data_IF_905227580507
#
_entry.id   IF_905227580507
#
_cell.length_a   1.000
_cell.length_b   1.000
_cell.length_c   1.000
_cell.angle_alpha   90.00
_cell.angle_beta   90.00
_cell.angle_gamma   90.00
#
_symmetry.space_group_name_H-M   'P 1'
#
loop_
_entity.id
_entity.type
_entity.pdbx_description
1 polymer ?
#
# COMPACT_ATOMS: atom_id res chain seq x y z
N UNK A 1 24.21 3.94 2.87
CA UNK A 1 23.54 3.67 3.72
C UNK A 1 22.38 4.51 3.30
N UNK A 2 21.35 4.00 3.07
CA UNK A 2 20.09 4.90 3.33
C UNK A 2 19.54 5.55 4.31
N UNK A 3 19.39 6.66 4.81
CA UNK A 3 18.63 6.99 5.91
C UNK A 3 17.46 6.89 6.24
N UNK A 4 16.96 5.81 5.94
CA UNK A 4 15.37 5.62 5.92
C UNK A 4 15.53 4.33 7.07
N UNK A 5 14.66 4.84 8.10
CA UNK A 5 14.46 3.74 9.51
C UNK A 5 14.15 2.31 9.13
N UNK A 6 14.55 1.32 10.04
CA UNK A 6 14.06 -0.01 10.01
C UNK A 6 12.96 -0.34 9.50
N UNK A 7 11.80 0.02 9.66
CA UNK A 7 10.31 0.03 8.69
C UNK A 7 10.60 0.24 7.62
N UNK A 8 11.23 1.41 7.16
CA UNK A 8 11.44 2.17 5.80
C UNK A 8 12.40 0.95 4.54
N UNK A 9 13.05 0.31 5.48
CA UNK A 9 13.59 -0.79 4.83
C UNK A 9 12.89 -1.79 4.14
N UNK A 10 11.89 -1.60 4.55
CA UNK A 10 10.83 -2.94 3.87
C UNK A 10 10.27 -2.26 2.55
N UNK A 11 10.36 -0.91 2.29
CA UNK A 11 9.65 -0.52 0.92
C UNK A 11 10.15 -1.02 0.07
N UNK A 12 11.37 -1.37 -0.04
CA UNK A 12 12.09 -2.17 -1.29
C UNK A 12 11.75 -3.73 -1.43
N UNK A 13 11.07 -4.18 -0.21
CA UNK A 13 10.28 -5.84 -1.00
C UNK A 13 9.05 -5.91 -1.89
N UNK A 14 8.44 -4.45 -1.74
CA UNK A 14 7.11 -5.14 -2.51
C UNK A 14 7.63 -4.45 -3.91
N UNK A 15 8.99 -3.41 -4.11
CA UNK A 15 9.40 -3.29 -5.18
C UNK A 15 10.04 -4.51 -5.95
N UNK A 16 10.73 -5.21 -5.47
CA UNK A 16 11.88 -6.26 -5.91
C UNK A 16 10.66 -7.50 -6.22
N UNK A 17 9.37 -7.51 -5.59
CA UNK A 17 8.75 -8.14 -5.96
C UNK A 17 7.78 -8.53 -7.35
N UNK A 18 7.72 -6.82 -7.64
CA UNK A 18 6.84 -6.71 -9.13
C UNK A 18 7.97 -6.70 -9.90
N UNK A 19 9.35 -5.83 -9.97
CA UNK A 19 10.57 -6.63 -10.45
C UNK A 19 10.51 -7.79 -11.00
N UNK A 20 10.50 -8.77 -9.87
CA UNK A 20 10.88 -10.45 -9.84
C UNK A 20 9.67 -10.72 -10.91
N UNK A 21 8.19 -10.50 -10.54
CA UNK A 21 7.07 -11.20 -11.48
C UNK A 21 6.86 -10.71 -12.44
N UNK A 22 7.16 -9.28 -12.96
CA UNK A 22 7.48 -8.72 -14.07
C UNK A 22 8.58 -9.59 -15.51
N UNK A 23 9.48 -10.10 -14.87
CA UNK A 23 10.54 -10.63 -15.94
C UNK A 23 10.06 -12.34 -15.78
N UNK A 24 9.60 -12.77 -14.50
CA UNK A 24 9.37 -14.06 -14.40
C UNK A 24 8.10 -14.54 -14.34
N UNK A 25 7.44 -13.99 -14.77
CA UNK A 25 5.70 -13.84 -13.69
C UNK A 25 4.89 -12.93 -14.27
N UNK A 26 5.16 -12.53 -15.58
CA UNK A 26 4.23 -11.59 -16.22
C UNK A 26 2.78 -11.47 -16.27
N UNK A 27 2.49 -12.96 -15.87
CA UNK A 27 0.80 -12.93 -15.87
C UNK A 27 0.39 -12.60 -14.66
N UNK A 28 0.68 -12.79 -13.46
CA UNK A 28 0.31 -12.31 -12.65
C UNK A 28 0.59 -10.82 -12.04
N UNK A 29 1.70 -10.00 -12.95
CA UNK A 29 1.69 -8.41 -12.68
C UNK A 29 2.76 -8.38 -13.98
N UNK A 30 2.62 -7.28 -14.21
CA UNK A 30 3.19 -6.47 -15.19
C UNK A 30 3.57 -5.08 -14.76
N UNK A 31 4.66 -4.46 -14.25
CA UNK A 31 5.24 -3.44 -13.60
C UNK A 31 6.32 -2.58 -14.45
N UNK A 32 6.00 -2.08 -15.76
CA UNK A 32 6.35 -1.42 -15.97
C UNK A 32 7.26 -0.44 -15.52
N UNK A 33 6.82 0.00 -14.59
CA UNK A 33 7.49 1.45 -14.01
C UNK A 33 8.66 1.17 -12.71
N UNK A 34 8.49 -0.36 -12.37
CA UNK A 34 8.59 -1.24 -11.44
C UNK A 34 10.41 -1.22 -12.58
N UNK A 35 10.50 -1.88 -13.33
CA UNK A 35 11.28 -2.30 -14.52
C UNK A 35 12.38 -0.70 -14.48
N UNK A 36 11.49 -0.03 -15.09
CA UNK A 36 12.55 1.05 -15.12
C UNK A 36 13.04 1.64 -14.28
N UNK A 37 13.16 1.66 -12.78
CA UNK A 37 13.46 1.87 -11.76
C UNK A 37 14.57 0.70 -10.59
N UNK A 38 14.37 -0.25 -11.83
CA UNK A 38 15.48 -1.46 -11.24
C UNK A 38 17.07 -1.18 -11.10
N UNK A 39 17.39 -0.66 -12.10
CA UNK A 39 18.96 0.23 -12.24
C UNK A 39 19.25 1.46 -11.27
N UNK A 40 17.77 2.06 -10.67
CA UNK A 40 18.05 3.02 -9.97
C UNK A 40 18.39 2.50 -8.47
N UNK A 41 17.82 1.29 -7.97
CA UNK A 41 17.74 1.16 -6.55
C UNK A 41 18.88 0.37 -6.10
N UNK A 42 19.17 0.69 -5.00
CA UNK A 42 20.75 0.39 -4.15
C UNK A 42 21.21 -1.19 -4.68
N UNK A 43 22.17 -1.05 -5.20
CA UNK A 43 23.23 -1.95 -5.57
C UNK A 43 23.48 -3.58 -4.48
N UNK A 44 23.12 -3.01 -3.31
CA UNK A 44 22.93 -4.12 -2.48
C UNK A 44 21.50 -4.47 -2.67
N UNK A 45 20.84 -3.71 -2.69
CA UNK A 45 19.15 -4.86 -3.28
C UNK A 45 19.29 -5.27 -4.67
N UNK A 46 20.13 -5.15 -5.32
CA UNK A 46 19.97 -5.79 -6.60
C UNK A 46 20.91 -6.83 -6.86
N UNK A 47 22.14 -7.00 -6.11
CA UNK A 47 22.79 -8.22 -5.53
C UNK A 47 22.43 -9.36 -4.78
N UNK A 48 22.06 -8.83 -3.89
CA UNK A 48 21.34 -9.52 -2.69
C UNK A 48 20.27 -10.81 -2.80
N UNK A 49 20.07 -11.52 -3.74
CA UNK A 49 18.80 -12.07 -3.17
C UNK A 49 18.27 -12.98 -1.65
N UNK A 50 18.68 -12.22 -0.88
CA UNK A 50 18.41 -12.56 0.36
C UNK A 50 16.80 -12.71 0.01
N UNK A 51 16.45 -12.16 -0.21
CA UNK A 51 13.92 -12.54 -0.50
C UNK A 51 14.05 -14.14 -1.12
N UNK A 52 13.25 -14.52 -0.33
CA UNK A 52 12.82 -16.23 -1.30
C UNK A 52 11.75 -15.46 -1.88
N UNK A 53 11.66 -16.93 -3.31
CA UNK A 53 11.05 -16.43 -4.60
C UNK A 53 9.50 -16.45 -3.84
N UNK A 54 9.02 -17.07 -2.82
CA UNK A 54 8.29 -17.55 -2.05
C UNK A 54 7.63 -15.63 -1.62
N UNK A 55 8.49 -14.75 -0.93
CA UNK A 55 8.03 -13.45 -0.95
C UNK A 55 8.11 -12.59 -1.79
N UNK A 56 8.76 -12.57 -2.28
CA UNK A 56 8.77 -11.72 -3.83
C UNK A 56 7.50 -11.93 -4.48
N UNK A 57 7.29 -13.22 -5.27
CA UNK A 57 5.89 -13.60 -5.56
C UNK A 57 4.19 -12.83 -4.49
N UNK A 58 4.54 -13.32 -3.38
CA UNK A 58 3.36 -13.22 -2.72
C UNK A 58 3.45 -11.47 -2.36
N UNK A 59 4.15 -10.60 -2.65
CA UNK A 59 4.05 -9.48 -2.80
C UNK A 59 4.05 -9.07 -4.18
N UNK A 60 4.22 -9.34 -5.03
CA UNK A 60 3.61 -9.06 -6.74
C UNK A 60 2.22 -9.89 -6.33
N UNK A 61 1.63 -10.93 -5.89
CA UNK A 61 0.19 -10.73 -5.31
C UNK A 61 -0.66 -10.36 -5.48
N UNK A 62 -0.20 -9.81 -4.06
CA UNK A 62 -0.68 -8.49 -3.06
C UNK A 62 -0.72 -7.15 -3.65
N UNK A 63 0.26 -6.93 -5.01
CA UNK A 63 0.30 -5.73 -5.42
C UNK A 63 -0.97 -6.06 -6.95
N UNK A 64 -1.02 -7.16 -7.29
CA UNK A 64 -2.17 -7.53 -8.37
C UNK A 64 -3.24 -7.49 -7.83
N UNK A 65 -3.85 -7.86 -6.22
CA UNK A 65 -4.94 -7.66 -5.97
C UNK A 65 -5.59 -6.54 -6.09
N UNK A 66 -4.54 -5.44 -5.18
CA UNK A 66 -4.75 -4.13 -5.43
C UNK A 66 -5.54 -3.30 -6.39
N UNK A 67 -4.26 -3.51 -7.39
CA UNK A 67 -4.35 -3.36 -8.92
C UNK A 67 -6.19 -3.32 -9.22
N UNK A 68 -6.78 -4.85 -9.00
CA UNK A 68 -7.63 -5.81 -9.39
C UNK A 68 -9.13 -4.65 -8.78
N UNK A 69 -8.93 -4.88 -7.11
CA UNK A 69 -9.75 -3.62 -6.53
C UNK A 69 -9.99 -2.04 -7.34
N UNK A 70 -8.49 -1.69 -7.62
CA UNK A 70 -8.60 0.07 -7.82
C UNK A 70 -9.71 -0.13 -8.89
N UNK A 71 -9.20 -1.21 -9.97
CA UNK A 71 -10.21 -0.78 -11.63
C UNK A 71 -11.34 -1.49 -11.25
N UNK A 72 -11.78 -2.17 -9.82
CA UNK A 72 -13.21 -2.44 -9.97
C UNK A 72 -13.77 -0.83 -9.77
N UNK A 73 -13.34 -0.44 -8.98
CA UNK A 73 -13.78 1.00 -8.17
C UNK A 73 -13.76 1.69 -9.60
N UNK A 74 -13.01 2.25 -10.48
CA UNK A 74 -12.70 3.04 -11.69
C UNK A 74 -13.62 2.84 -12.46
N UNK A 75 -14.04 1.71 -12.43
CA UNK A 75 -14.97 1.27 -13.69
C UNK A 75 -16.28 1.45 -13.35
N UNK A 76 -16.64 1.68 -11.94
CA UNK A 76 -17.92 1.98 -11.12
C UNK A 76 -17.98 3.92 -10.92
N UNK A 77 -16.79 4.16 -10.44
CA UNK A 77 -16.53 5.96 -10.44
C UNK A 77 -15.31 6.30 -11.14
N UNK A 78 -15.64 6.18 -12.25
CA UNK A 78 -14.64 6.95 -13.40
C UNK A 78 -13.81 8.21 -13.20
N UNK A 79 -14.24 8.96 -12.32
CA UNK A 79 -14.07 10.44 -11.68
C UNK A 79 -13.69 10.19 -10.60
N UNK A 80 -13.88 9.05 -10.04
CA UNK A 80 -13.67 9.16 -8.38
C UNK A 80 -11.57 9.09 -7.75
N UNK A 81 -11.71 8.94 -6.69
CA UNK A 81 -10.07 9.36 -6.01
C UNK A 81 -9.26 8.71 -5.75
N UNK A 82 -8.10 7.99 -6.14
CA UNK A 82 -7.67 7.11 -5.34
C UNK A 82 -6.87 7.50 -4.41
N UNK A 83 -6.51 7.19 -2.68
CA UNK A 83 -5.45 7.41 -1.88
C UNK A 83 -4.64 5.97 -1.38
N UNK A 84 -3.61 6.45 -1.70
CA UNK A 84 -2.88 5.43 -1.01
C UNK A 84 -2.12 5.61 0.07
N UNK A 85 -2.28 4.83 1.00
CA UNK A 85 -1.68 4.77 2.58
C UNK A 85 -0.72 4.19 2.98
N UNK A 86 0.35 4.42 3.18
CA UNK A 86 1.91 3.75 3.53
C UNK A 86 1.99 4.10 2.01
N UNK A 87 2.11 4.56 0.97
CA UNK A 87 2.35 4.70 -0.83
C UNK A 87 3.76 4.13 -0.83
N UNK A 88 5.30 4.09 0.12
CA UNK A 88 5.98 4.04 -0.51
C UNK A 88 6.80 3.87 -1.67
N UNK A 89 7.36 3.41 -2.07
CA UNK A 89 7.50 3.15 -3.65
C UNK A 89 6.69 2.37 -4.75
N UNK A 90 5.17 2.34 -4.22
CA UNK A 90 4.42 1.59 -5.28
C UNK A 90 4.00 2.40 -6.29
N UNK A 91 3.80 1.62 -7.53
CA UNK A 91 4.17 2.25 -8.56
C UNK A 91 2.49 2.16 -9.14
N UNK A 92 1.30 1.63 -8.34
CA UNK A 92 0.24 1.25 -9.05
C UNK A 92 -0.55 2.50 -10.10
N UNK A 93 0.00 3.91 -9.80
CA UNK A 93 -0.57 5.06 -10.47
C UNK A 93 -0.52 4.08 -11.99
N UNK A 94 0.78 3.93 -12.16
CA UNK A 94 1.18 3.86 -13.62
C UNK A 94 0.72 2.78 -14.35
N UNK A 95 -0.02 2.18 -13.49
CA UNK A 95 -0.85 0.70 -13.96
C UNK A 95 -2.33 0.70 -14.32
N UNK A 96 -2.69 1.69 -13.35
CA UNK A 96 -4.40 1.56 -12.94
C UNK A 96 -4.80 3.44 -13.61
N UNK A 97 -4.07 4.16 -13.63
CA UNK A 97 -4.68 5.56 -13.88
C UNK A 97 -5.51 5.54 -14.99
N UNK A 98 -6.67 5.91 -15.22
CA UNK A 98 -7.47 5.77 -16.25
C UNK A 98 -7.37 6.91 -17.06
N UNK A 99 -6.40 8.20 -16.90
CA UNK A 99 -6.21 9.59 -17.15
C UNK A 99 -7.02 10.62 -16.97
N UNK A 100 -8.37 10.17 -16.14
CA UNK A 100 -9.01 11.34 -15.10
C UNK A 100 -8.99 10.85 -13.70
N UNK A 101 -8.91 10.25 -13.17
CA UNK A 101 -8.62 10.25 -11.42
C UNK A 101 -8.06 11.02 -10.98
N UNK A 102 -8.01 11.65 -9.80
CA UNK A 102 -6.61 12.22 -8.91
C UNK A 102 -6.12 11.21 -7.88
N UNK A 103 -5.17 11.05 -8.06
CA UNK A 103 -4.29 10.19 -7.09
C UNK A 103 -3.80 11.40 -5.89
N UNK A 104 -3.39 10.55 -4.40
CA UNK A 104 -3.11 11.01 -3.55
C UNK A 104 -2.23 9.76 -2.81
N UNK A 105 -1.35 9.70 -2.92
CA UNK A 105 -0.17 8.85 -2.34
C UNK A 105 0.86 9.75 -0.60
N UNK A 106 -0.29 9.03 -0.12
CA UNK A 106 0.33 9.43 1.46
C UNK A 106 1.11 8.48 1.97
N UNK A 107 2.37 9.40 3.13
CA UNK A 107 3.44 8.62 3.56
C UNK A 107 4.09 9.62 4.73
N UNK A 108 4.84 9.12 5.65
CA UNK A 108 6.06 9.94 6.21
C UNK A 108 6.92 10.84 5.47
N UNK A 109 7.10 12.03 6.00
CA UNK A 109 8.15 12.82 4.99
C UNK A 109 9.28 12.42 4.69
N UNK A 110 10.34 11.52 5.09
CA UNK A 110 11.39 11.27 4.28
C UNK A 110 11.06 10.09 3.42
N UNK A 111 9.73 9.71 3.25
CA UNK A 111 9.54 8.57 2.52
C UNK A 111 8.90 9.16 1.49
N UNK A 112 8.50 10.39 1.38
CA UNK A 112 7.73 11.23 0.37
C UNK A 112 8.75 11.62 -0.48
N UNK A 113 10.00 12.36 0.28
CA UNK A 113 11.14 12.84 -0.60
C UNK A 113 11.67 12.15 -1.12
N UNK A 114 11.85 10.55 -0.70
CA UNK A 114 12.65 9.76 -1.34
C UNK A 114 11.96 9.21 -2.74
N UNK A 115 10.38 9.18 -2.80
CA UNK A 115 9.65 8.58 -3.62
C UNK A 115 9.84 9.70 -4.59
N UNK A 116 10.27 11.24 -4.04
CA UNK A 116 9.93 11.79 -5.29
C UNK A 116 11.19 11.96 -6.22
N UNK A 117 12.74 11.12 -5.44
CA UNK A 117 13.33 11.14 -6.41
C UNK A 117 13.08 10.31 -7.78
N UNK A 118 12.86 9.66 -7.42
CA UNK A 118 12.77 8.01 -7.83
C UNK A 118 11.18 8.25 -8.99
N UNK A 119 10.19 8.73 -8.55
CA UNK A 119 8.77 8.91 -8.84
C UNK A 119 8.12 9.93 -8.65
N UNK A 120 8.89 11.53 -10.03
CA UNK A 120 8.28 12.29 -9.83
C UNK A 120 6.80 12.52 -10.33
N UNK A 121 6.15 13.39 -9.14
CA UNK A 121 4.77 13.75 -8.79
C UNK A 121 4.22 14.23 -10.32
N UNK A 122 3.02 13.41 -10.77
CA UNK A 122 2.39 13.57 -11.77
C UNK A 122 1.53 15.14 -12.22
N UNK A 123 0.90 15.11 -12.86
CA UNK A 123 -0.38 16.67 -12.89
C UNK A 123 -1.49 15.73 -11.95
N UNK A 124 -1.82 14.43 -12.20
CA UNK A 124 -2.92 13.89 -11.28
C UNK A 124 -2.72 12.74 -9.87
N UNK A 125 -1.28 12.94 -9.94
CA UNK A 125 -0.51 12.26 -8.78
C UNK A 125 -0.36 13.20 -7.82
N UNK A 126 -1.05 13.61 -6.58
CA UNK A 126 -0.45 13.89 -5.20
C UNK A 126 0.57 13.90 -4.51
N UNK A 127 1.46 14.12 -3.71
CA UNK A 127 2.16 13.61 -2.63
C UNK A 127 1.65 14.70 -1.30
N UNK A 128 1.82 13.69 -0.61
CA UNK A 128 1.26 14.24 0.91
C UNK A 128 2.04 13.80 2.06
N UNK A 129 2.47 14.45 2.42
CA UNK A 129 4.03 13.85 3.52
C UNK A 129 3.25 14.06 4.90
N UNK A 130 3.04 13.09 5.38
CA UNK A 130 1.85 12.98 6.72
C UNK A 130 1.86 11.12 7.44
N UNK A 131 1.09 11.37 8.42
CA UNK A 131 1.25 10.06 9.28
C UNK A 131 -0.70 9.79 8.69
N UNK A 132 -0.35 8.70 7.87
CA UNK A 132 -1.99 7.92 7.36
C UNK A 132 -2.80 7.97 8.35
N UNK A 133 -2.55 7.95 10.00
CA UNK A 133 -3.41 8.15 10.74
C UNK A 133 -4.16 9.51 11.52
N UNK A 134 -3.80 10.50 10.77
CA UNK A 134 -4.45 11.76 10.92
C UNK A 134 -4.77 11.77 10.01
N UNK A 135 -6.20 13.07 10.72
CA UNK A 135 -6.98 13.85 9.37
C UNK A 135 -6.89 14.87 8.64
N UNK A 136 -5.56 15.32 8.71
CA UNK A 136 -4.87 16.25 7.66
C UNK A 136 -5.08 15.48 6.54
N UNK A 137 -4.41 14.27 5.55
CA UNK A 137 -4.76 14.06 4.12
C UNK A 137 -5.77 14.20 3.63
N UNK A 138 -6.97 13.23 4.70
CA UNK A 138 -8.39 13.16 4.17
C UNK A 138 -8.78 14.69 3.97
N UNK A 139 -8.85 15.59 4.94
CA UNK A 139 -9.43 16.88 4.83
C UNK A 139 -9.02 17.70 3.66
N UNK A 140 -7.27 17.61 3.51
CA UNK A 140 -7.14 17.91 1.90
C UNK A 140 -7.83 17.30 0.84
N UNK A 141 -7.95 16.47 0.91
CA UNK A 141 -8.61 15.43 -0.38
C UNK A 141 -10.22 15.92 -0.29
N UNK A 142 -10.49 15.78 0.54
CA UNK A 142 -11.79 16.53 0.61
C UNK A 142 -11.79 17.80 0.10
N UNK A 143 -10.88 19.11 0.86
CA UNK A 143 -10.98 20.28 0.52
C UNK A 143 -11.06 20.40 -1.18
N UNK A 144 -9.78 19.95 -2.17
CA UNK A 144 -9.67 19.38 -3.23
C UNK A 144 -10.98 19.51 -3.73
N UNK A 145 -11.26 18.25 -3.63
CA UNK A 145 -12.73 17.26 -4.27
C UNK A 145 -13.67 16.80 -3.32
N UNK A 146 -14.62 17.82 -2.62
CA UNK A 146 -15.63 17.66 -1.66
C UNK A 146 -16.20 16.46 -1.99
N UNK A 147 -17.41 16.16 -3.23
CA UNK A 147 -18.02 14.98 -2.96
C UNK A 147 -17.77 13.91 -3.68
N UNK A 148 -15.98 14.02 -4.34
CA UNK A 148 -16.17 13.05 -5.11
C UNK A 148 -15.80 11.34 -4.03
N UNK A 149 -16.36 10.31 -4.57
CA UNK A 149 -16.39 9.16 -4.59
C UNK A 149 -14.70 8.64 -4.04
N UNK A 150 -14.22 8.18 -3.28
CA UNK A 150 -13.07 7.60 -2.55
C UNK A 150 -12.55 6.16 -2.69
N UNK A 151 -11.14 5.76 -3.04
CA UNK A 151 -10.84 4.50 -2.59
C UNK A 151 -9.78 4.78 -1.54
N UNK A 152 -9.67 4.56 -0.62
CA UNK A 152 -8.79 4.09 -0.04
C UNK A 152 -7.77 3.48 0.05
N UNK A 153 -6.72 2.63 -0.59
CA UNK A 153 -5.79 1.56 -0.50
C UNK A 153 -4.79 1.47 0.69
N UNK A 154 -4.41 0.91 1.42
CA UNK A 154 -3.29 0.56 2.32
C UNK A 154 -2.75 -1.06 2.24
N UNK A 155 -1.44 -1.10 1.32
CA UNK A 155 -0.80 -1.97 0.87
C UNK A 155 0.56 -2.78 1.26
N UNK A 156 0.46 -3.47 2.91
CA UNK A 156 1.63 -3.82 3.68
C UNK A 156 1.50 -2.89 4.64
N UNK A 157 0.96 -1.99 5.08
CA UNK A 157 0.55 -1.14 6.26
C UNK A 157 0.32 -1.33 7.30
N UNK A 158 -0.80 -2.11 7.80
CA UNK A 158 -1.56 -1.95 9.33
C UNK A 158 -1.34 -3.23 9.64
N UNK A 159 -0.31 -4.25 9.18
CA UNK A 159 0.27 -5.14 10.14
C UNK A 159 1.14 -4.87 11.39
N UNK A 160 1.60 -3.64 11.50
CA UNK A 160 2.68 -2.58 12.09
C UNK A 160 2.25 -2.19 13.50
N UNK A 161 0.87 -1.92 13.55
CA UNK A 161 0.06 -1.28 14.25
C UNK A 161 -1.10 -1.76 14.81
N UNK A 162 -1.41 -1.13 16.18
CA UNK A 162 -2.47 -2.35 17.09
C UNK A 162 -4.01 -2.34 16.90
N UNK A 163 -4.46 -2.89 16.72
CA UNK A 163 -6.27 -3.09 16.14
C UNK A 163 -6.93 -1.86 16.66
N UNK A 164 -6.77 -1.30 17.41
CA UNK A 164 -7.55 0.16 18.10
C UNK A 164 -7.28 0.99 17.27
N UNK A 165 -6.07 0.89 16.83
CA UNK A 165 -5.59 2.63 15.86
C UNK A 165 -5.90 2.25 14.42
N UNK A 166 -6.22 0.81 14.25
CA UNK A 166 -6.51 0.30 12.56
C UNK A 166 -8.27 1.12 12.48
N UNK A 167 -8.75 0.54 13.89
CA UNK A 167 -10.39 0.79 14.15
C UNK A 167 -10.25 1.86 13.66
N UNK A 168 -9.71 2.80 14.44
CA UNK A 168 -10.28 3.95 14.80
C UNK A 168 -9.70 5.27 13.89
N UNK A 169 -8.91 4.87 12.60
CA UNK A 169 -8.73 5.14 11.51
C UNK A 169 -9.82 5.11 10.55
N UNK A 170 -10.52 3.49 10.31
CA UNK A 170 -11.99 3.47 9.76
C UNK A 170 -13.03 4.60 10.22
N UNK A 171 -12.76 4.43 11.65
CA UNK A 171 -14.24 5.53 12.51
C UNK A 171 -14.14 6.99 11.97
N UNK A 172 -13.13 7.10 12.05
CA UNK A 172 -12.14 8.53 11.71
C UNK A 172 -12.77 8.53 10.06
N UNK A 173 -12.28 7.83 9.31
CA UNK A 173 -12.86 7.94 7.59
C UNK A 173 -14.46 8.11 7.79
N UNK A 174 -15.29 7.16 8.26
CA UNK A 174 -16.58 7.36 7.95
C UNK A 174 -17.30 8.85 8.25
N UNK A 175 -16.35 9.91 8.92
CA UNK A 175 -17.14 11.47 9.01
C UNK A 175 -16.69 11.97 7.82
N UNK A 176 -16.17 11.29 6.82
CA UNK A 176 -15.87 12.31 5.36
C UNK A 176 -16.84 11.79 4.46
N UNK A 177 -17.53 11.04 4.81
CA UNK A 177 -18.52 10.85 3.81
C UNK A 177 -18.13 9.24 3.29
N UNK A 178 -18.64 9.45 1.57
CA UNK A 178 -18.63 7.98 1.30
C UNK A 178 -17.05 7.50 1.06
N UNK A 179 -16.28 6.44 1.10
CA UNK A 179 -15.28 6.17 0.99
C UNK A 179 -14.97 4.75 1.39
N UNK A 180 -14.64 3.86 0.23
CA UNK A 180 -14.33 2.51 0.27
C UNK A 180 -12.56 2.62 1.23
N UNK A 181 -12.68 1.16 1.27
CA UNK A 181 -11.38 0.89 1.55
C UNK A 181 -10.80 -0.17 1.11
N UNK A 182 -9.61 -0.38 0.47
CA UNK A 182 -9.31 -1.83 0.62
C UNK A 182 -7.64 -1.96 0.90
N UNK A 183 -7.61 -3.22 1.67
CA UNK A 183 -5.96 -3.28 2.61
C UNK A 183 -5.77 -4.64 2.47
N UNK A 184 -4.72 -5.11 2.34
CA UNK A 184 -4.05 -6.82 2.69
C UNK A 184 -4.11 -6.86 4.47
N UNK A 185 -4.52 -7.81 4.44
CA UNK A 185 -4.17 -8.63 6.13
C UNK A 185 -4.18 -10.36 5.73
N UNK A 186 -3.76 -10.49 6.89
CA UNK A 186 -3.68 -12.11 7.40
C UNK A 186 -4.84 -12.23 8.58
N UNK A 187 -4.69 -13.84 8.82
CA UNK A 187 -5.51 -14.67 10.34
C UNK A 187 -4.15 -14.45 11.45
N UNK A 188 -4.35 -14.89 12.28
CA UNK A 188 -4.03 -14.75 13.63
C UNK A 188 -2.87 -15.90 13.41
N UNK A 189 -2.93 -17.08 12.85
CA UNK A 189 -1.76 -18.25 12.03
C UNK A 189 -0.94 -17.45 11.17
N UNK A 190 -1.58 -16.90 10.16
CA UNK A 190 -0.55 -16.02 9.46
C UNK A 190 0.76 -14.78 9.78
N UNK A 191 -0.29 -14.61 10.53
CA UNK A 191 0.77 -12.90 11.40
C UNK A 191 1.56 -14.08 12.46
N UNK A 192 1.34 -15.13 13.12
CA UNK A 192 2.57 -15.44 13.64
C UNK A 192 3.54 -16.24 12.67
N UNK A 193 3.67 -16.56 11.38
CA UNK A 193 4.09 -16.74 10.67
C UNK A 193 4.72 -16.41 9.60
N UNK A 194 4.83 -14.80 10.00
CA UNK A 194 5.07 -13.95 8.82
C UNK A 194 6.24 -13.05 10.15
N UNK A 195 5.48 -12.77 11.65
CA UNK A 195 6.78 -12.34 12.30
C UNK A 195 7.93 -13.23 12.28
N UNK A 196 7.09 -14.75 12.50
CA UNK A 196 8.65 -15.42 12.46
C UNK A 196 10.17 -15.49 11.48
N UNK A 197 8.86 -15.71 9.99
CA UNK A 197 9.75 -16.26 8.74
C UNK A 197 10.15 -14.57 8.47
N UNK A 198 8.95 -13.96 7.61
CA UNK A 198 9.56 -12.50 7.11
C UNK A 198 9.85 -11.71 7.16
N UNK A 199 9.88 -11.01 8.52
CA UNK A 199 10.63 -10.20 9.85
C UNK A 199 11.86 -10.83 9.74
N UNK A 200 12.36 -11.64 9.86
CA UNK A 200 13.68 -12.46 10.09
C UNK A 200 14.41 -12.34 8.79
N UNK A 201 13.57 -12.59 7.37
CA UNK A 201 14.53 -12.52 6.24
C UNK A 201 14.81 -10.92 5.72
N UNK A 202 13.94 -10.22 5.85
CA UNK A 202 14.23 -8.99 5.95
C UNK A 202 14.66 -8.11 6.51
N UNK A 203 15.93 -9.34 7.73
CA UNK A 203 16.67 -8.44 8.83
C UNK A 203 15.89 -7.22 9.53
N UNK A 204 14.91 -7.39 9.89
CA UNK A 204 14.29 -6.94 10.70
C UNK A 204 13.36 -7.50 12.24
N UNK A 205 13.92 -8.77 12.41
CA UNK A 205 13.39 -9.56 13.18
C UNK A 205 12.93 -9.03 14.38
N UNK A 206 13.28 -7.53 15.02
CA UNK A 206 12.92 -6.59 16.11
C UNK A 206 11.80 -6.16 15.59
N UNK A 207 11.02 -6.23 14.58
CA UNK A 207 9.37 -5.21 14.52
C UNK A 207 8.87 -6.07 14.70
N UNK A 208 7.84 -6.05 15.51
CA UNK A 208 6.56 -6.28 16.01
C UNK A 208 5.70 -5.93 14.59
N UNK A 209 4.61 -7.53 14.64
CA UNK A 209 2.79 -7.39 13.60
C UNK A 209 2.11 -7.25 14.99
N UNK A 210 1.10 -6.88 14.76
CA UNK A 210 -0.09 -6.61 15.56
C UNK A 210 -1.46 -6.82 14.54
N UNK A 211 -2.08 -5.85 13.64
CA UNK A 211 -2.93 -6.50 13.08
C UNK A 211 -3.15 -7.41 12.21
N UNK A 212 -4.17 -8.11 12.36
CA UNK A 212 -4.73 -9.49 11.67
C UNK A 212 -6.22 -9.22 11.79
N UNK A 213 -7.04 -10.18 11.05
CA UNK A 213 -8.57 -10.26 10.79
C UNK A 213 -8.47 -11.73 10.69
N UNK A 214 -9.16 -12.46 11.21
CA UNK A 214 -9.71 -13.80 11.55
C UNK A 214 -11.08 -13.47 10.66
N UNK A 215 -11.95 -12.48 11.14
CA UNK A 215 -13.48 -12.69 10.52
C UNK A 215 -13.39 -10.86 10.00
N UNK A 216 -13.71 -10.98 8.57
CA UNK A 216 -13.90 -9.62 7.87
C UNK A 216 -15.39 -8.79 8.61
N UNK A 217 -16.13 -9.93 8.66
CA UNK A 217 -17.69 -9.79 9.52
C UNK A 217 -17.29 -9.04 10.48
N UNK A 218 -16.65 -9.64 11.22
CA UNK A 218 -16.64 -8.52 12.99
C UNK A 218 -15.40 -7.92 12.78
N UNK A 219 -14.93 -7.70 11.83
CA UNK A 219 -14.45 -6.32 11.48
C UNK A 219 -15.12 -5.20 11.66
N UNK A 220 -15.96 -5.50 10.06
CA UNK A 220 -17.38 -4.51 9.96
C UNK A 220 -17.66 -4.40 11.03
N UNK A 221 -18.26 -4.99 11.34
CA UNK A 221 -19.23 -4.84 12.80
C UNK A 221 -18.62 -3.83 14.02
N UNK A 222 -17.35 -4.09 14.26
CA UNK A 222 -16.36 -2.93 15.44
C UNK A 222 -16.59 -1.79 14.53
N UNK A 223 -16.10 -1.59 13.04
CA UNK A 223 -16.21 -0.63 13.00
C UNK A 223 -17.37 0.77 12.30
N UNK A 224 -18.57 -0.15 12.40
CA UNK A 224 -19.78 0.01 11.78
C UNK A 224 -19.63 0.13 10.20
N UNK A 225 -18.84 -0.25 9.76
CA UNK A 225 -19.11 -0.28 8.00
C UNK A 225 -19.65 -1.52 7.23
N UNK A 226 -19.36 -1.41 5.92
CA UNK A 226 -20.11 -2.60 5.20
C UNK A 226 -18.95 -3.78 4.61
N UNK A 227 -19.02 -5.07 4.38
CA UNK A 227 -18.29 -5.68 3.69
C UNK A 227 -18.31 -5.57 2.59
N UNK A 228 -17.71 -5.38 1.44
CA UNK A 228 -17.98 -5.57 -0.13
C UNK A 228 -17.47 -6.75 -0.86
N UNK A 229 -15.93 -6.74 -0.50
CA UNK A 229 -15.50 -7.72 -1.02
C UNK A 229 -14.44 -8.72 -0.59
N UNK A 230 -13.83 -9.95 -0.66
CA UNK A 230 -12.66 -10.43 -0.61
C UNK A 230 -12.05 -11.16 -1.28
N UNK A 231 -10.86 -11.60 -1.31
CA UNK A 231 -10.09 -12.30 -2.05
C UNK A 231 -8.55 -13.03 -1.07
#
# INVERSE_FOLDING_TARGET
MSHLGVVEDTLFVPMLGRIYASEHCPQIIYDKKALELKEKLPSDLQENGSQSQYTLLASAVRSANMDRFIRSFLKRRPDGVIVQLGCGLETTYYRCDNGRTRWYAVDLPHVIDYRKELLPQSERETYLAGDAFTENWIRQVRTDLPDAPILVTAGGLFHYFEEDKVISLFRMLRQFGEIEVVFDTVNKKGMAMMQKKYMKQVGHADVQMFFYVDSAVNLAGKIGGGLMDMT
#
